data_IF_079537958745
#
_entry.id   IF_079537958745
#
_cell.length_a   1.000
_cell.length_b   1.000
_cell.length_c   1.000
_cell.angle_alpha   90.00
_cell.angle_beta   90.00
_cell.angle_gamma   90.00
#
_symmetry.space_group_name_H-M   'P 1'
#
loop_
_entity.id
_entity.type
_entity.pdbx_description
1 polymer ?
#
# COMPACT_ATOMS: atom_id res chain seq x y z
N UNK A 1 -13.61 -3.78 78.39
CA UNK A 1 -14.46 -3.04 77.30
C UNK A 1 -13.89 -2.73 75.90
N UNK A 2 -13.67 -1.21 76.49
CA UNK A 2 -13.02 -0.44 75.37
C UNK A 2 -11.53 -1.47 74.55
N UNK A 3 -11.42 -2.34 75.09
CA UNK A 3 -10.41 -3.16 74.00
C UNK A 3 -10.57 -4.08 72.83
N UNK A 4 -12.14 -4.22 72.72
CA UNK A 4 -12.91 -5.27 72.49
C UNK A 4 -13.96 -4.43 70.94
N UNK A 5 -13.98 -3.19 71.52
CA UNK A 5 -14.46 -2.27 70.60
C UNK A 5 -13.51 -1.67 69.44
N UNK A 6 -12.29 -1.64 70.32
CA UNK A 6 -11.32 -1.22 68.80
C UNK A 6 -10.72 -2.19 67.78
N UNK A 7 -10.78 -3.39 68.65
CA UNK A 7 -10.35 -4.47 67.64
C UNK A 7 -11.68 -4.79 66.74
N UNK A 8 -12.84 -4.77 67.15
CA UNK A 8 -13.98 -4.62 66.30
C UNK A 8 -14.21 -3.24 64.77
N UNK A 9 -13.76 -2.65 65.07
CA UNK A 9 -13.38 -1.24 64.46
C UNK A 9 -12.56 -1.34 63.53
N UNK A 10 -11.07 -1.98 63.98
CA UNK A 10 -9.97 -2.11 63.05
C UNK A 10 -10.22 -3.20 62.43
N UNK A 11 -11.28 -4.49 62.94
CA UNK A 11 -11.40 -5.46 61.89
C UNK A 11 -12.93 -5.04 60.65
N UNK A 12 -13.67 -4.25 60.88
CA UNK A 12 -14.32 -3.82 59.49
C UNK A 12 -13.80 -2.97 58.96
N UNK A 13 -12.68 -1.88 59.42
CA UNK A 13 -12.27 -1.09 59.16
C UNK A 13 -10.99 -1.71 57.61
N UNK A 14 -10.48 -2.80 58.09
CA UNK A 14 -9.95 -3.84 57.33
C UNK A 14 -10.17 -4.66 56.06
N UNK A 15 -11.60 -4.70 56.54
CA UNK A 15 -12.55 -5.53 55.99
C UNK A 15 -12.68 -4.70 54.72
N UNK A 16 -13.62 -3.88 55.13
CA UNK A 16 -13.90 -2.89 53.89
C UNK A 16 -12.70 -1.98 53.02
N UNK A 17 -11.66 -1.77 53.76
CA UNK A 17 -11.04 -1.58 52.74
C UNK A 17 -10.29 -2.86 51.60
N UNK A 18 -10.58 -4.05 52.12
CA UNK A 18 -9.96 -5.26 51.46
C UNK A 18 -11.30 -5.55 50.44
N UNK A 19 -13.00 -4.67 50.50
CA UNK A 19 -13.63 -5.14 49.88
C UNK A 19 -13.43 -3.70 48.88
N UNK A 20 -13.24 -2.92 49.63
CA UNK A 20 -13.11 -1.36 48.07
C UNK A 20 -12.05 -1.51 47.14
N UNK A 21 -11.12 -2.44 47.84
CA UNK A 21 -10.31 -2.66 46.80
C UNK A 21 -10.14 -4.25 45.56
N UNK A 22 -10.83 -4.90 46.03
CA UNK A 22 -11.34 -5.65 45.34
C UNK A 22 -12.44 -4.98 44.74
N UNK A 23 -13.44 -4.86 44.83
CA UNK A 23 -14.15 -3.73 43.92
C UNK A 23 -13.35 -3.02 43.09
N UNK A 24 -12.70 -2.56 43.16
CA UNK A 24 -11.92 -1.37 42.49
C UNK A 24 -10.79 -2.29 41.43
N UNK A 25 -10.59 -3.01 41.43
CA UNK A 25 -9.86 -4.27 40.92
C UNK A 25 -11.03 -5.24 39.84
N UNK A 26 -11.82 -5.27 40.49
CA UNK A 26 -13.28 -6.63 39.42
C UNK A 26 -13.86 -5.93 38.36
N UNK A 27 -14.21 -4.58 38.60
CA UNK A 27 -15.40 -3.41 37.87
C UNK A 27 -14.81 -2.64 37.48
N UNK A 28 -15.66 -2.19 36.12
CA UNK A 28 -15.10 -0.96 35.26
C UNK A 28 -14.62 0.46 36.08
N UNK A 29 -13.82 1.34 36.49
CA UNK A 29 -13.67 2.02 36.91
C UNK A 29 -14.58 3.47 36.36
N UNK A 30 -15.23 3.14 35.59
CA UNK A 30 -16.33 3.96 34.38
C UNK A 30 -17.44 3.76 35.61
N UNK A 31 -17.74 2.60 36.39
CA UNK A 31 -18.86 2.35 36.50
C UNK A 31 -19.25 2.97 37.38
N UNK A 32 -21.03 3.63 37.10
CA UNK A 32 -21.57 4.44 38.48
C UNK A 32 -21.57 4.22 39.82
N UNK A 33 -21.35 3.09 40.16
CA UNK A 33 -21.27 2.74 41.48
C UNK A 33 -19.91 2.58 42.04
N UNK A 34 -19.15 2.47 41.56
CA UNK A 34 -17.57 2.37 41.92
C UNK A 34 -17.34 4.04 42.09
N UNK A 35 -17.71 4.71 41.18
CA UNK A 35 -17.43 6.33 41.28
C UNK A 35 -18.47 6.56 42.46
N UNK A 36 -19.64 6.22 43.50
CA UNK A 36 -19.53 6.86 44.33
C UNK A 36 -19.17 5.70 45.74
N UNK A 37 -18.69 4.68 45.61
CA UNK A 37 -18.04 4.28 46.64
C UNK A 37 -16.85 4.41 46.63
N UNK A 38 -16.16 5.05 46.09
CA UNK A 38 -14.46 5.00 45.47
C UNK A 38 -14.01 6.59 44.95
N UNK A 39 -14.87 7.38 45.22
CA UNK A 39 -14.66 8.70 44.89
C UNK A 39 -13.38 9.35 44.48
N UNK A 40 -12.47 8.76 45.62
CA UNK A 40 -11.21 9.38 45.80
C UNK A 40 -10.22 8.42 45.94
N UNK A 41 -10.39 7.14 45.21
CA UNK A 41 -9.09 6.08 44.46
C UNK A 41 -8.59 7.10 43.47
N UNK A 42 -6.82 6.85 43.25
CA UNK A 42 -6.67 7.48 42.25
C UNK A 42 -6.94 6.58 40.78
N UNK A 43 -7.30 5.71 40.67
CA UNK A 43 -7.47 4.93 39.37
C UNK A 43 -9.08 5.64 38.98
N UNK A 44 -10.00 5.92 39.65
CA UNK A 44 -11.20 6.47 39.46
C UNK A 44 -11.18 7.98 39.67
N UNK A 45 -10.36 8.66 39.84
CA UNK A 45 -10.02 10.18 39.72
C UNK A 45 -9.51 10.30 38.52
N UNK A 46 -8.49 9.51 37.87
CA UNK A 46 -7.42 9.71 36.63
C UNK A 46 -8.45 9.24 35.80
N UNK A 47 -9.19 8.11 35.86
CA UNK A 47 -9.89 7.70 34.76
C UNK A 47 -11.19 8.51 34.17
N UNK A 48 -11.83 9.14 35.42
CA UNK A 48 -12.74 10.79 34.86
C UNK A 48 -12.41 11.64 34.25
N UNK A 49 -11.31 12.12 34.89
CA UNK A 49 -10.85 13.18 34.69
C UNK A 49 -9.92 12.98 32.98
N UNK A 50 -9.64 11.83 33.07
CA UNK A 50 -9.14 11.27 31.33
C UNK A 50 -10.19 11.95 30.18
N UNK A 51 -11.36 11.03 30.79
CA UNK A 51 -12.67 11.48 29.90
C UNK A 51 -12.91 12.78 29.90
N UNK A 52 -12.83 13.50 31.25
CA UNK A 52 -13.16 15.09 31.13
C UNK A 52 -12.43 15.40 30.06
N UNK A 53 -10.90 15.34 29.91
CA UNK A 53 -9.95 16.09 29.46
C UNK A 53 -10.51 16.33 27.64
N UNK A 54 -10.86 14.80 27.09
CA UNK A 54 -11.35 14.55 25.66
C UNK A 54 -12.65 15.53 25.54
N UNK A 55 -13.72 15.15 26.69
CA UNK A 55 -15.12 15.87 26.26
C UNK A 55 -14.84 17.55 26.28
N UNK A 56 -13.97 18.09 27.59
CA UNK A 56 -14.00 19.26 27.25
C UNK A 56 -12.53 20.05 26.86
N UNK A 57 -11.87 19.21 25.42
CA UNK A 57 -11.05 19.86 24.45
C UNK A 57 -9.62 20.23 25.23
N UNK A 58 -9.47 19.80 26.81
CA UNK A 58 -8.10 20.05 27.29
C UNK A 58 -8.31 21.02 28.46
N UNK A 59 -9.75 21.12 28.48
CA UNK A 59 -9.96 22.48 29.92
C UNK A 59 -9.98 22.03 30.85
N UNK A 60 -9.78 21.39 32.25
CA UNK A 60 -9.53 21.47 33.22
C UNK A 60 -9.53 22.35 34.17
N UNK A 61 -10.75 22.21 35.29
CA UNK A 61 -10.64 23.70 36.74
C UNK A 61 -9.25 22.97 37.69
N UNK A 62 -9.23 23.82 38.39
CA UNK A 62 -7.85 23.86 39.55
C UNK A 62 -8.22 22.76 40.55
N UNK A 63 -9.36 22.74 41.19
CA UNK A 63 -9.90 21.60 41.92
C UNK A 63 -9.52 19.83 41.24
N UNK A 64 -10.27 19.82 39.88
CA UNK A 64 -9.70 18.85 38.90
C UNK A 64 -8.05 18.74 39.21
N UNK A 65 -7.80 19.59 39.21
CA UNK A 65 -5.90 19.09 39.09
C UNK A 65 -5.51 18.87 40.17
N UNK A 66 -5.68 19.66 41.33
CA UNK A 66 -4.99 19.54 42.60
C UNK A 66 -5.23 17.67 43.05
N UNK A 67 -6.52 17.61 42.71
CA UNK A 67 -6.75 16.07 42.63
C UNK A 67 -6.47 15.24 42.22
N UNK A 68 -5.98 15.35 40.89
CA UNK A 68 -5.25 14.75 39.83
C UNK A 68 -3.57 14.41 40.48
N UNK A 69 -3.08 15.59 40.80
CA UNK A 69 -1.82 15.97 41.55
C UNK A 69 -1.63 14.82 43.33
N UNK A 70 -2.68 15.14 43.28
CA UNK A 70 -2.91 13.77 44.92
C UNK A 70 -3.29 12.57 44.54
N UNK A 71 -3.78 12.19 43.40
CA UNK A 71 -3.93 10.74 42.76
C UNK A 71 -2.90 10.37 42.26
N UNK A 72 -1.74 11.46 41.34
CA UNK A 72 -0.33 10.74 41.07
C UNK A 72 0.50 10.07 42.12
N UNK A 73 0.15 11.28 42.86
CA UNK A 73 1.40 11.15 44.18
C UNK A 73 1.07 9.76 44.89
N UNK A 74 -0.08 9.25 44.54
CA UNK A 74 -0.68 7.70 45.23
C UNK A 74 -0.87 6.73 44.49
N UNK A 75 -0.37 7.47 43.01
CA UNK A 75 -0.32 6.37 42.26
C UNK A 75 0.95 6.43 41.22
N UNK A 76 2.27 6.69 41.24
CA UNK A 76 3.09 7.40 40.74
C UNK A 76 3.15 6.37 39.44
N UNK A 77 2.64 5.14 38.82
CA UNK A 77 3.06 4.08 37.88
C UNK A 77 1.95 4.43 37.25
N UNK A 78 0.64 5.24 37.13
CA UNK A 78 -0.40 5.74 36.26
C UNK A 78 -0.25 6.88 35.32
N UNK A 79 0.40 6.05 34.17
CA UNK A 79 0.75 7.18 32.85
C UNK A 79 -0.57 8.22 32.64
N UNK A 80 -2.05 7.85 33.30
CA UNK A 80 -2.94 8.69 32.98
C UNK A 80 -2.98 10.23 33.52
N UNK A 81 -2.33 10.22 34.60
CA UNK A 81 -1.85 11.41 35.43
C UNK A 81 -0.66 12.26 34.46
N UNK A 82 0.48 11.74 33.76
CA UNK A 82 1.19 12.37 33.42
C UNK A 82 0.73 12.94 31.74
N UNK A 83 0.01 12.05 30.94
CA UNK A 83 -1.16 12.57 30.23
C UNK A 83 -1.58 13.85 30.24
N UNK A 84 -2.86 13.86 32.05
CA UNK A 84 -3.26 14.84 32.08
C UNK A 84 -2.48 15.98 32.24
N UNK A 85 -1.57 16.07 33.45
CA UNK A 85 -0.71 17.21 33.80
C UNK A 85 0.16 17.73 32.55
N UNK A 86 0.52 16.28 31.98
CA UNK A 86 1.61 17.10 30.60
C UNK A 86 0.77 18.00 29.67
N UNK A 87 -0.64 18.02 29.58
CA UNK A 87 -1.55 18.61 28.39
C UNK A 87 -1.88 19.90 29.29
N UNK A 88 -1.93 19.88 30.60
CA UNK A 88 -2.36 21.31 31.66
C UNK A 88 -0.88 21.83 31.18
N UNK A 89 0.07 21.07 31.01
CA UNK A 89 2.17 22.63 30.94
C UNK A 89 1.57 22.69 29.74
N UNK A 90 0.89 22.14 28.55
CA UNK A 90 0.95 22.57 27.11
C UNK A 90 -0.04 23.75 27.40
N UNK A 91 -1.02 23.98 28.45
CA UNK A 91 -1.87 24.96 28.08
C UNK A 91 -1.64 26.17 28.80
N UNK A 92 -0.62 25.91 29.97
CA UNK A 92 0.16 26.73 30.94
C UNK A 92 1.19 27.47 30.01
N UNK A 93 1.63 27.40 28.94
CA UNK A 93 2.48 28.21 28.03
C UNK A 93 4.02 27.17 28.52
N UNK A 94 4.26 26.04 29.05
CA UNK A 94 5.50 25.30 29.77
C UNK A 94 6.01 24.46 29.21
N UNK A 95 5.90 24.36 27.58
CA UNK A 95 6.23 23.05 26.99
C UNK A 95 7.27 22.42 26.98
N UNK A 96 8.42 23.20 28.09
CA UNK A 96 9.56 21.61 27.98
C UNK A 96 9.01 20.61 28.97
N UNK A 97 8.70 21.42 29.74
CA UNK A 97 8.43 20.67 30.90
C UNK A 97 6.63 19.38 30.78
N UNK A 98 6.25 20.24 30.01
CA UNK A 98 5.14 19.42 29.13
C UNK A 98 5.57 17.80 28.38
N UNK A 99 6.65 18.39 27.53
CA UNK A 99 7.23 17.13 27.16
C UNK A 99 8.10 16.11 27.71
N UNK A 100 8.73 16.66 28.72
CA UNK A 100 9.06 15.38 29.79
C UNK A 100 8.16 14.91 30.89
N UNK A 101 6.88 15.52 31.02
CA UNK A 101 6.20 14.75 31.41
C UNK A 101 5.32 13.85 30.79
N UNK A 102 5.25 14.10 29.11
CA UNK A 102 4.66 13.33 28.47
C UNK A 102 5.69 11.85 28.35
N UNK A 103 6.82 12.39 27.80
CA UNK A 103 7.80 11.21 27.32
C UNK A 103 7.94 10.67 28.66
N UNK A 104 7.56 11.18 29.89
CA UNK A 104 7.42 9.95 31.57
C UNK A 104 6.10 9.30 31.28
N UNK A 105 4.95 9.76 31.20
CA UNK A 105 4.12 8.99 30.62
C UNK A 105 4.50 7.95 29.42
N UNK A 106 4.74 8.39 28.98
CA UNK A 106 4.84 7.46 26.86
C UNK A 106 5.60 6.19 27.81
N UNK A 107 7.10 6.21 28.47
CA UNK A 107 7.46 5.18 29.25
C UNK A 107 6.31 4.36 29.99
N UNK A 108 5.61 4.96 30.86
CA UNK A 108 5.13 4.03 31.39
C UNK A 108 3.67 3.63 30.85
N UNK A 109 3.50 3.91 30.02
CA UNK A 109 2.43 3.45 28.88
C UNK A 109 2.69 3.46 27.31
N UNK A 110 3.05 2.38 26.95
CA UNK A 110 3.78 3.05 25.18
C UNK A 110 2.49 3.15 24.25
N UNK A 111 0.95 2.56 24.62
CA UNK A 111 0.40 2.38 23.53
C UNK A 111 -0.59 3.61 24.13
N UNK A 112 -0.52 4.30 24.74
CA UNK A 112 -1.52 5.53 25.17
C UNK A 112 -1.20 6.91 24.16
N UNK A 113 -2.19 6.65 23.16
CA UNK A 113 -2.58 7.27 22.19
C UNK A 113 -2.38 8.74 22.09
N UNK A 114 -2.80 9.63 22.91
CA UNK A 114 -3.04 10.84 23.43
C UNK A 114 -1.52 11.50 23.62
N UNK A 115 -0.84 10.52 24.10
CA UNK A 115 0.23 11.10 24.83
C UNK A 115 1.76 11.14 23.24
N UNK A 116 1.24 10.40 22.17
CA UNK A 116 1.82 10.54 21.54
C UNK A 116 1.29 11.31 20.50
N UNK A 117 -0.20 11.39 20.38
CA UNK A 117 -0.42 12.55 19.31
C UNK A 117 -0.37 14.13 19.69
N UNK A 118 0.00 13.77 21.62
CA UNK A 118 0.57 15.93 21.89
C UNK A 118 1.80 15.59 21.80
N UNK A 119 2.82 14.37 21.96
CA UNK A 119 4.40 14.72 21.54
C UNK A 119 4.52 14.44 19.91
N UNK A 120 3.67 14.93 19.07
CA UNK A 120 3.48 14.25 17.31
C UNK A 120 3.54 16.03 17.23
N UNK A 121 2.43 16.47 17.84
CA UNK A 121 2.14 17.84 17.24
C UNK A 121 3.52 18.77 18.34
N UNK A 122 3.98 18.52 19.53
CA UNK A 122 5.16 19.41 19.64
C UNK A 122 6.36 19.43 19.08
N UNK A 123 6.57 18.12 18.42
CA UNK A 123 7.41 17.82 17.73
C UNK A 123 7.40 18.52 16.67
N UNK A 124 6.62 18.30 15.82
CA UNK A 124 6.84 18.94 14.74
C UNK A 124 6.66 20.50 14.55
N UNK A 125 5.82 21.35 15.64
CA UNK A 125 6.23 22.97 15.88
C UNK A 125 7.39 23.41 16.14
N UNK A 126 8.20 22.14 16.91
CA UNK A 126 9.65 22.99 17.20
C UNK A 126 10.82 22.43 16.03
N UNK A 127 10.80 21.81 14.79
CA UNK A 127 11.38 21.47 14.18
C UNK A 127 12.13 19.82 14.81
N UNK A 128 11.69 19.02 15.35
CA UNK A 128 11.99 18.09 15.87
C UNK A 128 12.11 16.78 15.38
N UNK A 129 12.16 16.53 13.59
CA UNK A 129 11.48 15.85 12.95
C UNK A 129 11.94 14.59 13.32
N UNK A 130 12.83 14.00 13.95
CA UNK A 130 13.16 12.58 14.39
C UNK A 130 12.19 12.25 15.04
N UNK A 131 12.04 12.45 16.09
CA UNK A 131 11.15 12.60 17.16
C UNK A 131 9.85 12.26 16.50
N UNK A 132 8.99 13.03 15.89
CA UNK A 132 8.37 13.17 14.66
C UNK A 132 7.61 12.04 14.16
N UNK A 133 8.69 11.52 13.95
CA UNK A 133 8.77 10.27 12.74
C UNK A 133 8.98 9.01 12.95
N UNK A 134 8.63 9.24 14.68
CA UNK A 134 9.16 7.75 15.56
C UNK A 134 7.28 7.97 16.17
N UNK A 135 7.04 9.17 16.67
CA UNK A 135 5.68 8.99 17.36
C UNK A 135 4.76 8.41 15.97
N UNK A 136 4.69 9.20 14.63
CA UNK A 136 4.35 8.59 13.42
C UNK A 136 4.61 6.79 13.43
N UNK A 137 5.34 6.68 13.48
CA UNK A 137 5.85 4.87 13.37
C UNK A 137 4.79 4.71 14.33
N UNK A 138 4.69 4.74 15.18
CA UNK A 138 4.44 4.18 16.71
C UNK A 138 2.50 4.68 16.64
N UNK A 139 1.94 5.56 15.98
CA UNK A 139 0.83 5.72 15.81
C UNK A 139 0.03 5.08 15.09
N UNK A 140 1.31 4.71 13.79
CA UNK A 140 0.55 3.87 12.70
C UNK A 140 0.34 2.12 13.07
N UNK A 141 0.95 1.84 13.85
CA UNK A 141 0.93 0.92 14.55
C UNK A 141 -0.62 0.24 15.44
N UNK A 142 -0.49 1.63 16.39
CA UNK A 142 -1.46 1.51 17.25
C UNK A 142 -2.96 1.59 16.70
N UNK A 143 -2.60 2.77 15.65
CA UNK A 143 -3.84 3.01 15.06
C UNK A 143 -4.02 2.33 13.24
N UNK A 144 -4.46 1.53 12.87
CA UNK A 144 -4.39 1.13 11.84
C UNK A 144 -5.75 1.17 10.86
N UNK A 145 -6.25 1.90 11.16
CA UNK A 145 -7.11 2.68 10.83
C UNK A 145 -6.73 4.08 9.89
N UNK A 146 -5.45 4.47 10.93
CA UNK A 146 -5.24 5.75 10.62
C UNK A 146 -3.56 5.68 9.76
N UNK A 147 -3.47 4.11 9.19
CA UNK A 147 -2.20 3.79 8.44
C UNK A 147 -2.18 4.69 7.54
N UNK A 148 -2.84 4.89 6.79
CA UNK A 148 -3.20 5.34 5.10
C UNK A 148 -2.82 6.72 5.34
N UNK A 149 -3.64 7.55 6.01
CA UNK A 149 -3.43 9.26 5.80
C UNK A 149 -2.07 9.17 7.07
N UNK A 150 -1.68 8.81 7.64
CA UNK A 150 -0.01 8.57 8.30
C UNK A 150 1.15 8.19 7.54
N UNK A 151 1.16 7.53 6.36
CA UNK A 151 1.87 6.83 5.30
C UNK A 151 1.66 8.27 4.07
N UNK A 152 0.66 8.69 4.15
CA UNK A 152 0.98 10.37 2.96
C UNK A 152 1.34 10.88 4.02
N UNK A 153 1.13 11.26 5.05
CA UNK A 153 1.92 12.53 5.35
C UNK A 153 3.09 12.52 5.93
N UNK A 154 3.56 11.53 5.83
CA UNK A 154 4.99 11.15 5.80
C UNK A 154 5.65 11.09 4.76
N UNK A 155 4.64 10.79 3.57
CA UNK A 155 5.15 11.17 1.87
C UNK A 155 6.00 12.17 1.76
N UNK A 156 4.53 13.00 2.36
CA UNK A 156 5.15 14.62 2.03
C UNK A 156 6.09 14.96 2.69
N UNK A 157 6.14 14.14 3.99
CA UNK A 157 7.68 15.15 5.12
C UNK A 157 8.75 14.64 4.00
N UNK A 158 8.83 13.12 3.47
CA UNK A 158 9.89 12.80 2.55
C UNK A 158 10.65 13.94 1.51
N UNK A 159 9.57 14.81 1.11
CA UNK A 159 9.50 15.54 -0.34
C UNK A 159 10.24 17.12 0.28
N UNK A 160 9.99 17.74 1.92
CA UNK A 160 11.20 18.51 2.15
C UNK A 160 12.43 18.01 2.86
N UNK A 161 13.29 18.85 2.42
CA UNK A 161 14.84 18.29 3.09
C UNK A 161 15.18 18.51 4.72
N UNK A 162 14.51 19.46 5.25
CA UNK A 162 14.68 19.17 6.62
C UNK A 162 13.79 17.55 6.79
N UNK A 163 13.26 17.26 6.86
CA UNK A 163 12.35 15.99 7.56
C UNK A 163 13.31 14.99 6.68
N UNK A 164 13.36 14.93 5.30
CA UNK A 164 13.87 13.55 4.56
C UNK A 164 14.89 12.52 5.23
N UNK A 165 15.45 13.19 6.13
CA UNK A 165 16.48 12.51 6.68
C UNK A 165 16.08 11.50 7.87
N UNK A 166 15.12 12.13 9.01
CA UNK A 166 14.34 11.75 9.66
C UNK A 166 13.88 10.93 9.14
N UNK A 167 12.64 11.13 8.12
CA UNK A 167 11.64 9.96 7.73
C UNK A 167 12.54 9.03 7.32
N UNK A 168 13.54 8.70 6.51
CA UNK A 168 14.40 7.89 5.99
C UNK A 168 14.96 6.89 6.88
N UNK A 169 15.42 7.07 8.37
CA UNK A 169 15.39 6.53 9.29
C UNK A 169 14.40 5.46 9.88
N UNK A 170 13.22 6.35 10.26
CA UNK A 170 12.43 6.01 10.57
C UNK A 170 11.83 4.43 10.14
N UNK A 171 11.82 5.06 8.29
CA UNK A 171 11.23 3.57 7.61
C UNK A 171 12.35 2.68 7.82
N UNK A 172 13.97 2.71 7.53
CA UNK A 172 14.73 1.65 7.43
C UNK A 172 14.18 1.19 8.69
N UNK A 173 13.58 1.06 9.70
CA UNK A 173 13.35 0.31 10.83
C UNK A 173 11.78 -0.50 11.37
N UNK A 174 10.91 0.66 10.21
CA UNK A 174 9.90 0.00 10.39
C UNK A 174 9.24 -0.52 8.71
N UNK A 175 9.49 -1.79 8.19
CA UNK A 175 9.20 -1.95 6.83
C UNK A 175 7.89 -1.58 6.57
N UNK A 176 6.48 -2.40 7.56
CA UNK A 176 5.03 -1.68 7.32
C UNK A 176 5.08 -0.70 6.79
N UNK A 177 5.43 0.26 7.56
CA UNK A 177 5.20 2.01 7.69
C UNK A 177 5.97 2.14 6.41
N UNK A 178 6.89 1.52 5.61
CA UNK A 178 7.94 2.30 4.54
C UNK A 178 7.23 1.96 3.70
N UNK A 179 6.42 0.23 3.55
CA UNK A 179 5.96 -0.15 2.46
C UNK A 179 4.52 0.75 1.88
N UNK A 180 3.65 1.07 3.06
CA UNK A 180 2.56 1.98 3.22
C UNK A 180 2.79 3.48 2.55
N UNK A 181 4.04 3.90 2.62
CA UNK A 181 4.27 5.30 2.60
C UNK A 181 5.21 5.01 0.82
N UNK A 182 5.90 4.06 0.34
CA UNK A 182 6.70 4.10 -0.83
C UNK A 182 4.81 3.73 -1.76
N UNK A 183 4.08 2.91 -1.40
CA UNK A 183 3.03 3.37 -2.27
C UNK A 183 1.97 4.36 -2.37
N UNK A 184 2.08 5.19 -0.86
CA UNK A 184 1.64 6.54 -0.83
C UNK A 184 2.52 7.47 -2.55
N UNK A 185 3.77 7.50 -1.95
CA UNK A 185 4.32 8.00 -3.35
C UNK A 185 4.28 7.85 -4.37
N UNK A 186 4.46 6.19 -4.86
CA UNK A 186 4.12 5.77 -6.10
C UNK A 186 2.68 6.09 -6.67
N UNK A 187 1.47 6.60 -6.26
CA UNK A 187 0.10 7.21 -6.39
C UNK A 187 0.45 8.65 -6.40
N UNK A 188 1.42 9.16 -6.01
CA UNK A 188 1.77 10.67 -6.17
C UNK A 188 2.21 11.23 -7.45
N UNK A 189 2.50 12.63 -7.36
CA UNK A 189 3.04 13.23 -8.39
C UNK A 189 4.48 13.04 -8.57
N UNK A 190 5.60 12.34 -7.41
CA UNK A 190 6.86 12.27 -7.14
C UNK A 190 7.54 11.64 -8.29
N UNK A 191 8.99 12.21 -8.97
CA UNK A 191 9.73 11.42 -9.57
C UNK A 191 10.24 10.08 -9.41
N UNK A 192 10.26 8.91 -10.19
CA UNK A 192 10.99 7.39 -9.82
C UNK A 192 11.82 7.60 -8.90
N UNK A 193 12.61 8.00 -9.46
CA UNK A 193 13.96 7.80 -8.89
C UNK A 193 13.79 8.32 -7.10
N UNK A 194 13.26 9.14 -6.95
CA UNK A 194 12.92 9.81 -5.30
C UNK A 194 12.36 8.71 -4.62
N UNK A 195 11.58 7.82 -5.45
CA UNK A 195 10.66 6.89 -4.99
C UNK A 195 12.20 5.34 -4.54
N UNK A 196 12.54 5.38 -5.41
CA UNK A 196 13.71 4.31 -5.30
C UNK A 196 15.00 4.28 -4.83
N UNK A 197 15.66 6.14 -4.31
CA UNK A 197 16.17 6.80 -3.66
C UNK A 197 15.51 6.37 -1.74
N UNK A 198 14.89 6.69 -1.53
CA UNK A 198 13.80 6.21 -0.45
C UNK A 198 13.97 4.57 0.01
N UNK A 199 13.79 4.11 -1.14
CA UNK A 199 13.12 2.52 -0.50
C UNK A 199 15.08 1.84 -0.41
N UNK A 200 14.55 0.92 1.19
CA UNK A 200 14.88 -0.06 1.51
C UNK A 200 15.79 -1.16 0.23
N UNK A 201 16.81 -1.73 1.03
CA UNK A 201 17.14 -2.74 0.00
C UNK A 201 15.97 -4.25 -0.20
N UNK A 202 15.36 -4.00 1.35
CA UNK A 202 14.49 -5.08 1.19
C UNK A 202 13.08 -4.78 0.84
N UNK A 203 12.55 -3.50 0.52
CA UNK A 203 11.25 -2.60 -0.17
C UNK A 203 11.62 -3.13 -1.50
N UNK A 204 12.86 -2.62 -2.12
CA UNK A 204 13.50 -2.74 -3.53
C UNK A 204 13.28 -3.82 -4.37
N UNK A 205 13.80 -4.96 -3.36
CA UNK A 205 13.55 -6.64 -3.33
C UNK A 205 11.78 -6.51 -3.89
N UNK A 206 11.35 -6.44 -2.95
CA UNK A 206 10.23 -6.75 -2.97
C UNK A 206 8.82 -5.91 -3.61
N UNK A 207 9.56 -4.97 -4.84
CA UNK A 207 8.58 -3.81 -5.36
C UNK A 207 8.30 -4.67 -6.81
N UNK A 208 8.37 -5.61 -6.89
CA UNK A 208 7.68 -6.39 -8.16
C UNK A 208 6.45 -7.26 -7.64
N UNK A 209 6.39 -7.27 -6.25
CA UNK A 209 5.24 -7.90 -5.61
C UNK A 209 3.71 -7.07 -5.90
N UNK A 210 2.75 -8.10 -6.48
CA UNK A 210 1.42 -6.95 -6.86
C UNK A 210 1.04 -6.19 -5.53
N UNK A 211 0.85 -6.44 -4.30
CA UNK A 211 0.68 -5.95 -3.42
C UNK A 211 1.65 -4.32 -3.14
N UNK A 212 2.87 -4.18 -3.51
CA UNK A 212 3.74 -3.58 -3.27
C UNK A 212 3.66 -2.35 -3.86
N UNK A 213 4.66 -1.19 -3.72
CA UNK A 213 4.98 -0.14 -4.61
C UNK A 213 5.12 0.37 -6.29
N UNK A 214 5.94 -0.91 -6.52
CA UNK A 214 6.24 -0.79 -7.87
C UNK A 214 4.67 -0.88 -8.76
N UNK A 215 3.72 -1.83 -8.48
CA UNK A 215 2.25 -2.01 -9.81
C UNK A 215 2.20 -0.63 -9.97
N UNK A 216 1.97 0.21 -8.41
CA UNK A 216 1.78 1.49 -8.25
C UNK A 216 1.91 2.40 -9.08
N UNK A 217 3.27 2.65 -9.39
CA UNK A 217 3.96 3.45 -9.72
C UNK A 217 3.97 3.11 -11.37
N UNK A 218 4.41 1.97 -11.52
CA UNK A 218 4.05 2.05 -13.09
C UNK A 218 2.53 2.10 -13.89
N UNK A 219 1.64 1.73 -12.97
CA UNK A 219 0.16 2.23 -13.38
C UNK A 219 0.19 3.65 -13.55
N UNK A 220 0.60 4.17 -12.41
CA UNK A 220 0.62 5.87 -12.41
C UNK A 220 1.15 6.75 -14.14
N UNK A 221 1.75 5.79 -14.24
CA UNK A 221 2.95 6.11 -15.36
C UNK A 221 2.09 5.60 -16.81
N UNK A 222 1.73 4.97 -16.54
CA UNK A 222 0.99 4.42 -17.99
C UNK A 222 -0.52 5.04 -18.17
N UNK A 223 -1.25 5.91 -16.84
CA UNK A 223 -2.31 6.49 -17.08
C UNK A 223 -2.12 7.78 -17.53
N UNK A 224 -0.79 8.42 -16.91
CA UNK A 224 -0.28 9.55 -17.78
C UNK A 224 0.62 9.55 -18.77
N UNK A 225 0.84 8.74 -19.44
CA UNK A 225 0.63 8.22 -20.91
C UNK A 225 2.62 8.29 -21.31
N UNK A 226 2.87 8.13 -19.94
CA UNK A 226 4.75 7.83 -19.72
C UNK A 226 4.74 7.04 -19.98
N UNK A 227 4.52 6.44 -21.21
CA UNK A 227 5.29 4.78 -21.60
C UNK A 227 6.28 4.48 -21.29
N UNK A 228 7.67 5.81 -22.08
CA UNK A 228 9.13 5.13 -21.88
C UNK A 228 9.57 4.77 -20.40
N UNK A 229 9.21 6.03 -19.80
CA UNK A 229 9.55 6.16 -18.18
C UNK A 229 9.16 5.15 -17.14
N UNK A 230 7.65 4.58 -18.00
CA UNK A 230 6.72 3.43 -16.93
C UNK A 230 7.90 2.08 -17.51
N UNK A 231 7.97 1.71 -18.59
CA UNK A 231 8.85 0.70 -18.96
C UNK A 231 10.15 0.63 -18.28
N UNK A 232 10.62 1.99 -18.47
CA UNK A 232 12.31 2.04 -17.74
C UNK A 232 12.21 1.57 -16.12
N UNK A 233 11.20 1.78 -15.37
CA UNK A 233 11.01 1.93 -14.21
C UNK A 233 10.52 0.37 -13.74
N UNK A 234 9.69 -0.40 -14.92
CA UNK A 234 9.24 -1.56 -14.49
C UNK A 234 10.75 -2.47 -15.00
N UNK A 235 11.44 -2.31 -16.03
CA UNK A 235 12.63 -3.11 -16.36
C UNK A 235 13.76 -3.03 -14.58
N UNK A 236 13.41 -1.96 -14.22
CA UNK A 236 14.31 -1.85 -12.87
C UNK A 236 13.58 -2.60 -11.81
N UNK A 237 12.47 -2.57 -11.61
CA UNK A 237 11.92 -3.09 -10.68
C UNK A 237 11.96 -4.90 -10.92
N UNK A 238 11.44 -5.69 -12.09
CA UNK A 238 11.81 -6.77 -12.38
C UNK A 238 12.85 -7.17 -12.84
N UNK A 239 14.11 -6.55 -13.05
CA UNK A 239 15.52 -6.96 -12.57
C UNK A 239 15.70 -7.13 -14.54
N UNK A 240 15.00 -6.69 -15.31
CA UNK A 240 15.22 -6.96 -16.74
C UNK A 240 16.17 -6.24 -17.44
N UNK A 241 17.29 -7.16 -17.82
CA UNK A 241 18.86 -7.36 -18.49
C UNK A 241 18.47 -6.31 -19.88
N UNK A 242 19.54 -5.55 -20.14
CA UNK A 242 19.81 -4.65 -21.28
C UNK A 242 18.94 -5.40 -22.44
N UNK A 243 19.69 -6.71 -22.48
CA UNK A 243 19.35 -7.74 -23.91
C UNK A 243 17.86 -8.00 -23.88
N UNK A 244 17.56 -8.15 -22.94
CA UNK A 244 16.02 -8.44 -22.57
C UNK A 244 14.75 -7.02 -22.93
N UNK A 245 15.51 -5.87 -22.21
CA UNK A 245 14.44 -4.48 -22.79
C UNK A 245 14.87 -3.89 -23.83
N UNK A 246 16.20 -4.54 -24.76
CA UNK A 246 15.90 -4.28 -25.89
C UNK A 246 15.31 -5.17 -27.16
N UNK A 247 14.20 -6.20 -26.68
CA UNK A 247 13.53 -6.41 -27.33
C UNK A 247 12.12 -6.07 -27.25
N UNK A 248 11.56 -6.06 -28.49
CA UNK A 248 10.22 -5.49 -28.80
C UNK A 248 9.34 -6.06 -27.67
N UNK A 249 8.99 -7.37 -27.67
CA UNK A 249 8.46 -8.19 -26.87
C UNK A 249 8.55 -8.68 -25.61
N UNK A 250 8.72 -8.35 -24.70
CA UNK A 250 8.78 -9.11 -23.64
C UNK A 250 8.39 -10.76 -23.25
N UNK A 251 9.22 -12.11 -22.76
CA UNK A 251 8.64 -12.93 -22.50
C UNK A 251 7.80 -13.69 -23.60
N UNK A 252 8.41 -13.42 -25.26
CA UNK A 252 7.98 -14.07 -26.32
C UNK A 252 8.03 -15.43 -26.04
N UNK A 253 9.10 -15.68 -25.73
CA UNK A 253 9.47 -17.11 -25.13
C UNK A 253 8.28 -17.64 -24.34
N UNK A 254 6.83 -16.68 -23.99
CA UNK A 254 6.27 -17.78 -22.97
C UNK A 254 6.72 -18.61 -21.81
N UNK A 255 7.75 -17.70 -21.01
CA UNK A 255 8.43 -18.38 -19.58
C UNK A 255 7.63 -18.54 -18.76
N UNK A 256 7.50 -18.74 -17.53
CA UNK A 256 7.28 -18.43 -16.07
C UNK A 256 8.02 -17.35 -15.60
N UNK A 257 7.80 -15.88 -15.53
CA UNK A 257 7.88 -15.19 -14.79
C UNK A 257 8.25 -14.04 -13.83
N UNK A 258 9.21 -13.77 -12.85
CA UNK A 258 8.65 -12.72 -11.90
C UNK A 258 7.69 -11.36 -12.36
N UNK A 259 8.33 -11.16 -13.60
CA UNK A 259 7.40 -9.82 -14.19
C UNK A 259 6.77 -9.68 -14.59
N UNK A 260 5.51 -8.70 -13.79
CA UNK A 260 3.95 -8.39 -13.90
C UNK A 260 3.68 -8.16 -15.44
N UNK A 261 2.70 -7.90 -15.36
CA UNK A 261 1.67 -6.68 -16.43
C UNK A 261 1.97 -5.11 -15.70
N UNK A 262 1.98 -4.03 -16.95
CA UNK A 262 1.36 -4.33 -17.97
C UNK A 262 2.59 -4.28 -19.29
N UNK A 263 3.64 -4.75 -18.55
CA UNK A 263 4.56 -4.84 -20.13
C UNK A 263 5.49 -6.48 -19.96
N UNK A 264 4.94 -7.38 -19.46
CA UNK A 264 4.62 -8.76 -18.89
C UNK A 264 2.89 -9.21 -19.92
N UNK A 265 3.00 -10.31 -20.11
CA UNK A 265 1.83 -10.69 -20.50
C UNK A 265 0.59 -10.89 -19.07
N UNK A 266 -0.63 -9.96 -19.24
CA UNK A 266 -1.76 -10.18 -18.87
C UNK A 266 -2.34 -11.14 -19.31
N UNK A 267 -2.94 -11.96 -19.10
CA UNK A 267 -3.59 -13.27 -19.29
C UNK A 267 -4.97 -13.04 -18.65
N UNK A 268 -6.00 -13.48 -19.06
CA UNK A 268 -7.11 -13.78 -18.75
C UNK A 268 -7.51 -15.43 -18.05
N UNK A 269 -8.39 -15.39 -17.22
CA UNK A 269 -9.29 -16.61 -16.71
C UNK A 269 -10.32 -16.35 -16.30
N UNK A 270 -11.27 -16.24 -17.13
CA UNK A 270 -13.30 -15.76 -16.57
C UNK A 270 -13.73 -16.87 -17.62
N UNK A 271 -15.42 -16.04 -17.89
CA UNK A 271 -16.25 -16.41 -18.67
C UNK A 271 -15.90 -16.16 -20.15
N UNK A 272 -14.84 -15.44 -20.28
CA UNK A 272 -14.76 -15.71 -21.99
C UNK A 272 -13.76 -16.30 -22.14
N UNK A 273 -13.03 -17.07 -21.40
CA UNK A 273 -11.74 -18.23 -21.58
C UNK A 273 -10.75 -18.11 -20.74
N UNK A 274 -9.76 -19.21 -20.64
CA UNK A 274 -8.71 -19.13 -20.31
C UNK A 274 -7.53 -19.51 -20.88
N UNK A 275 -6.21 -18.67 -20.73
CA UNK A 275 -5.32 -18.66 -20.89
C UNK A 275 -3.88 -18.90 -20.30
N UNK A 276 -2.71 -19.36 -20.28
CA UNK A 276 -1.81 -19.97 -19.56
C UNK A 276 -0.57 -20.74 -20.13
N UNK A 277 0.44 -19.37 -19.66
CA UNK A 277 1.97 -20.59 -20.11
C UNK A 277 1.99 -21.37 -19.45
N UNK A 278 2.69 -22.38 -20.45
CA UNK A 278 3.05 -23.52 -20.27
C UNK A 278 4.67 -23.77 -21.17
N UNK A 279 5.88 -23.76 -20.48
CA UNK A 279 7.19 -24.28 -20.89
C UNK A 279 7.45 -24.10 -22.05
N UNK A 280 7.19 -22.55 -22.78
CA UNK A 280 7.84 -22.22 -24.09
C UNK A 280 6.31 -21.89 -25.00
N UNK A 281 5.54 -21.94 -24.55
CA UNK A 281 3.79 -22.05 -25.30
C UNK A 281 3.02 -21.33 -24.48
N UNK A 282 1.97 -20.67 -24.60
CA UNK A 282 0.62 -20.00 -24.57
C UNK A 282 -0.46 -21.30 -25.39
N UNK A 283 -1.04 -21.66 -24.17
CA UNK A 283 -1.94 -22.54 -24.03
C UNK A 283 -3.62 -21.82 -24.07
N UNK A 284 -4.04 -21.57 -24.99
CA UNK A 284 -5.97 -20.43 -25.35
C UNK A 284 -6.78 -21.21 -25.07
N UNK A 285 -7.83 -21.22 -24.23
CA UNK A 285 -9.07 -21.68 -24.49
C UNK A 285 -10.11 -20.78 -24.52
N UNK A 286 -10.90 -20.44 -25.28
CA UNK A 286 -11.98 -19.47 -25.83
C UNK A 286 -12.98 -19.72 -26.29
N UNK A 287 -14.77 -19.31 -25.28
CA UNK A 287 -15.55 -20.50 -25.39
C UNK A 287 -16.60 -19.49 -26.20
N UNK A 288 -15.95 -18.99 -26.94
CA UNK A 288 -16.89 -18.24 -27.89
C UNK A 288 -18.14 -17.60 -27.38
N UNK A 289 -18.49 -17.22 -26.24
CA UNK A 289 -19.72 -16.42 -26.01
C UNK A 289 -19.56 -14.91 -25.88
N UNK A 290 -18.54 -13.95 -25.84
CA UNK A 290 -18.42 -12.69 -25.59
C UNK A 290 -16.84 -12.56 -26.78
N UNK A 291 -17.21 -11.53 -27.16
CA UNK A 291 -15.66 -11.07 -27.49
C UNK A 291 -14.72 -10.11 -27.03
N UNK A 292 -13.38 -10.84 -26.33
CA UNK A 292 -12.38 -9.89 -25.67
C UNK A 292 -10.51 -10.15 -25.78
N UNK A 293 -10.42 -9.81 -24.54
CA UNK A 293 -8.89 -10.19 -24.85
C UNK A 293 -8.35 -11.12 -23.85
N UNK A 294 -8.03 -12.40 -24.42
CA UNK A 294 -7.43 -13.49 -23.64
C UNK A 294 -6.06 -13.56 -23.19
N UNK A 295 -4.82 -12.45 -24.20
CA UNK A 295 -3.85 -12.12 -23.58
C UNK A 295 -3.64 -10.78 -24.28
N UNK A 296 -2.82 -9.62 -23.29
CA UNK A 296 -2.51 -8.82 -23.93
C UNK A 296 -0.74 -8.22 -22.86
N UNK A 297 -0.12 -7.59 -24.04
CA UNK A 297 0.58 -6.48 -23.52
C UNK A 297 1.03 -4.98 -24.04
N UNK A 298 1.12 -4.27 -22.87
CA UNK A 298 1.81 -2.79 -23.19
C UNK A 298 3.60 -3.26 -24.13
N UNK A 299 3.61 -2.71 -25.40
CA UNK A 299 5.24 -1.75 -26.45
C UNK A 299 4.91 -0.75 -25.97
N UNK A 300 6.19 -0.29 -26.59
CA UNK A 300 6.75 0.85 -26.49
C UNK A 300 7.44 0.76 -27.50
N UNK A 301 7.28 0.18 -28.88
CA UNK A 301 8.09 0.83 -30.00
C UNK A 301 8.44 1.46 -30.88
N UNK A 302 9.04 1.74 -31.16
CA UNK A 302 10.13 3.39 -32.21
C UNK A 302 9.32 2.79 -33.43
N UNK A 303 8.95 4.51 -34.27
CA UNK A 303 8.30 4.23 -35.17
C UNK A 303 9.46 3.51 -36.40
N UNK A 304 8.19 2.90 -37.02
CA UNK A 304 9.09 2.05 -38.01
C UNK A 304 8.30 1.06 -38.44
N UNK A 305 8.92 0.15 -39.53
CA UNK A 305 8.50 -1.32 -40.18
C UNK A 305 9.01 -2.46 -38.91
N UNK A 306 8.52 -3.37 -38.27
CA UNK A 306 8.05 -4.39 -38.15
C UNK A 306 7.43 -5.64 -39.35
N UNK A 307 7.89 -6.49 -37.91
CA UNK A 307 7.56 -8.41 -38.85
C UNK A 307 7.02 -8.77 -37.52
N UNK A 308 6.10 -9.12 -37.50
CA UNK A 308 4.95 -10.03 -36.44
C UNK A 308 5.26 -11.55 -37.40
N UNK A 309 5.03 -12.08 -36.00
CA UNK A 309 5.70 -13.84 -36.19
C UNK A 309 5.18 -14.88 -35.34
N UNK A 310 4.13 -15.67 -35.53
CA UNK A 310 3.99 -16.84 -34.60
C UNK A 310 3.87 -18.43 -34.60
N UNK A 311 4.23 -19.43 -34.19
CA UNK A 311 3.78 -20.70 -34.63
C UNK A 311 2.47 -20.58 -33.57
N UNK A 312 1.77 -21.22 -34.56
CA UNK A 312 0.37 -21.96 -34.38
C UNK A 312 0.33 -23.31 -34.60
N UNK A 313 0.47 -24.20 -33.43
CA UNK A 313 0.09 -25.68 -33.41
C UNK A 313 -0.99 -26.37 -33.61
N UNK A 314 -1.38 -27.69 -33.91
CA UNK A 314 -2.58 -27.95 -34.57
C UNK A 314 -3.71 -28.08 -33.40
N UNK A 315 -4.77 -27.70 -33.70
CA UNK A 315 -5.98 -28.07 -33.29
C UNK A 315 -7.32 -27.53 -34.01
N UNK A 316 -8.15 -28.00 -33.48
CA UNK A 316 -10.24 -28.25 -34.66
C UNK A 316 -10.21 -26.46 -34.08
N UNK A 317 -10.11 -26.13 -35.22
CA UNK A 317 -11.27 -24.87 -34.94
C UNK A 317 -12.53 -25.25 -36.07
N UNK A 318 -13.63 -24.78 -35.07
CA UNK A 318 -14.98 -24.90 -36.17
C UNK A 318 -14.95 -23.03 -36.28
N UNK A 319 -15.46 -23.15 -37.69
CA UNK A 319 -15.25 -21.72 -38.78
C UNK A 319 -16.17 -20.92 -37.96
N UNK A 320 -17.21 -20.83 -37.11
CA UNK A 320 -17.62 -19.62 -36.47
C UNK A 320 -17.02 -18.76 -35.84
N UNK A 321 -16.12 -19.30 -35.04
CA UNK A 321 -15.29 -18.19 -33.72
C UNK A 321 -14.01 -18.23 -34.51
N UNK A 322 -13.62 -16.83 -33.84
CA UNK A 322 -12.38 -16.64 -34.29
C UNK A 322 -11.32 -16.01 -33.36
N UNK A 323 -10.34 -16.32 -33.68
CA UNK A 323 -9.22 -15.51 -32.51
C UNK A 323 -8.25 -15.21 -33.58
N UNK A 324 -7.75 -14.09 -32.89
CA UNK A 324 -6.88 -12.33 -34.03
C UNK A 324 -5.67 -12.15 -32.92
N UNK A 325 -5.01 -11.93 -33.44
CA UNK A 325 -3.64 -11.22 -32.57
C UNK A 325 -3.94 -9.43 -33.39
N UNK A 326 -4.07 -8.43 -32.22
CA UNK A 326 -4.42 -7.28 -33.05
C UNK A 326 -3.04 -6.54 -32.11
N UNK A 327 -2.36 -5.29 -32.81
CA UNK A 327 -1.77 -4.14 -32.65
C UNK A 327 -2.25 -3.23 -32.77
N UNK A 328 -2.27 -2.63 -31.68
CA UNK A 328 -3.18 -1.32 -31.68
C UNK A 328 -2.52 0.32 -31.04
N UNK A 329 -2.21 1.59 -31.69
CA UNK A 329 -1.72 2.63 -31.21
C UNK A 329 -2.51 3.08 -29.87
N UNK A 330 -1.95 3.27 -28.54
CA UNK A 330 -2.76 3.97 -27.62
C UNK A 330 -1.88 5.28 -27.68
N UNK A 331 -2.65 5.95 -28.18
CA UNK A 331 -2.51 7.55 -28.04
C UNK A 331 -3.00 8.63 -26.70
N UNK A 332 -2.26 9.55 -26.17
CA UNK A 332 -2.30 9.95 -25.13
C UNK A 332 -3.81 10.61 -24.83
N UNK A 333 -4.70 10.53 -25.36
CA UNK A 333 -5.54 11.75 -25.67
C UNK A 333 -6.82 11.19 -26.67
N UNK A 334 -6.73 9.95 -26.72
CA UNK A 334 -8.61 9.66 -27.18
C UNK A 334 -8.05 7.88 -26.72
N UNK A 335 -9.51 7.65 -26.56
CA UNK A 335 -10.10 6.35 -26.33
C UNK A 335 -9.92 5.25 -27.42
N UNK A 336 -9.87 6.05 -28.56
CA UNK A 336 -9.69 5.71 -30.12
C UNK A 336 -8.66 5.01 -30.69
N UNK A 337 -8.50 3.29 -30.74
CA UNK A 337 -7.17 3.00 -31.00
C UNK A 337 -7.19 2.66 -31.91
N UNK A 338 -6.21 3.10 -33.02
CA UNK A 338 -5.54 3.01 -34.05
C UNK A 338 -5.12 1.54 -34.29
N UNK A 339 -5.69 0.64 -34.83
CA UNK A 339 -5.64 -1.11 -35.27
C UNK A 339 -4.45 -0.94 -36.43
N UNK A 340 -3.11 -0.98 -36.08
CA UNK A 340 -1.84 -0.98 -36.84
C UNK A 340 -1.85 -2.14 -37.58
N UNK A 341 -2.21 -3.28 -37.30
CA UNK A 341 -2.05 -4.68 -37.15
C UNK A 341 -3.32 -5.62 -36.81
N UNK A 342 -3.92 -6.55 -38.02
CA UNK A 342 -4.72 -7.46 -37.20
C UNK A 342 -4.58 -9.01 -38.32
N UNK A 343 -4.16 -9.75 -37.22
CA UNK A 343 -3.55 -11.49 -37.90
C UNK A 343 -4.71 -12.35 -37.39
N UNK A 344 -5.52 -13.15 -38.40
CA UNK A 344 -6.33 -14.32 -37.44
C UNK A 344 -5.70 -15.41 -37.42
N UNK A 345 -5.73 -15.95 -36.17
CA UNK A 345 -5.22 -17.16 -35.69
C UNK A 345 -5.89 -18.38 -36.60
N UNK A 346 -5.60 -19.00 -37.33
CA UNK A 346 -5.89 -20.39 -38.16
C UNK A 346 -5.28 -21.66 -37.77
N UNK A 347 -6.37 -22.50 -36.94
CA UNK A 347 -5.39 -23.68 -36.69
C UNK A 347 -5.42 -24.80 -37.76
N UNK A 348 -4.70 -25.23 -38.29
CA UNK A 348 -4.56 -26.31 -39.20
C UNK A 348 -4.34 -27.64 -38.56
N UNK A 349 -4.08 -28.53 -39.25
CA UNK A 349 -3.82 -30.20 -39.25
C UNK A 349 -2.36 -30.26 -38.43
N UNK A 350 -1.21 -28.97 -39.20
CA UNK A 350 -0.21 -29.37 -38.65
C UNK A 350 0.51 -28.02 -38.69
N UNK A 351 1.29 -27.77 -37.60
CA UNK A 351 2.34 -26.29 -36.74
C UNK A 351 2.34 -25.65 -38.02
N UNK A 352 2.54 -24.09 -38.00
CA UNK A 352 2.45 -23.48 -38.95
C UNK A 352 2.67 -22.28 -38.57
N UNK A 353 3.38 -21.52 -39.39
CA UNK A 353 4.01 -20.06 -39.01
C UNK A 353 3.17 -18.82 -39.65
N UNK A 354 2.43 -17.98 -39.10
CA UNK A 354 1.76 -17.15 -39.21
C UNK A 354 2.60 -15.82 -39.52
N UNK A 355 2.80 -14.74 -40.22
CA UNK A 355 2.90 -13.14 -40.27
C UNK A 355 2.30 -12.05 -40.49
N UNK A 356 2.95 -11.00 -40.37
CA UNK A 356 2.07 -9.93 -40.89
C UNK A 356 2.88 -8.93 -40.92
N UNK A 357 3.49 -7.81 -41.34
CA UNK A 357 3.89 -6.52 -41.08
C UNK A 357 3.14 -5.28 -41.01
N UNK A 358 4.16 -4.77 -39.77
CA UNK A 358 2.86 -3.75 -39.34
C UNK A 358 4.18 -2.36 -39.06
N UNK A 359 3.21 -1.04 -39.36
CA UNK A 359 4.13 0.13 -39.32
C UNK A 359 3.78 0.91 -38.70
N UNK A 360 4.88 1.33 -37.50
CA UNK A 360 4.16 1.64 -36.38
C UNK A 360 4.74 3.37 -36.93
N UNK A 361 3.65 4.00 -36.19
CA UNK A 361 3.79 5.34 -37.04
C UNK A 361 4.20 6.31 -35.81
N UNK A 362 4.67 7.50 -36.28
CA UNK A 362 5.74 8.65 -35.27
C UNK A 362 4.81 8.98 -34.13
N UNK A 363 3.17 9.52 -34.05
CA UNK A 363 2.61 9.77 -32.98
C UNK A 363 2.12 8.83 -32.47
N UNK A 364 2.49 7.40 -32.35
CA UNK A 364 2.36 6.15 -31.80
C UNK A 364 3.21 6.13 -30.62
N UNK A 365 3.51 6.68 -29.09
CA UNK A 365 4.15 6.72 -27.98
C UNK A 365 3.96 5.26 -27.10
N UNK A 366 2.80 4.31 -27.91
CA UNK A 366 3.09 3.20 -27.10
C UNK A 366 1.78 2.16 -27.84
N UNK A 367 1.84 1.01 -27.93
CA UNK A 367 0.88 -0.14 -28.50
C UNK A 367 0.69 -0.67 -27.74
N UNK A 368 -0.33 -1.67 -27.68
CA UNK A 368 -0.94 -2.84 -27.48
C UNK A 368 -1.13 -3.91 -28.09
N UNK A 369 -0.27 -4.98 -27.61
CA UNK A 369 -0.44 -6.24 -28.39
C UNK A 369 -1.47 -7.28 -27.77
N UNK A 370 -2.51 -7.53 -28.31
CA UNK A 370 -3.21 -8.33 -27.55
C UNK A 370 -4.43 -9.47 -28.92
N UNK A 371 -4.02 -10.65 -28.01
CA UNK A 371 -5.03 -11.96 -28.94
C UNK A 371 -6.44 -11.84 -27.94
N UNK A 372 -7.29 -11.66 -29.20
CA UNK A 372 -8.75 -11.33 -28.81
C UNK A 372 -9.62 -12.52 -29.60
N UNK A 373 -10.15 -12.47 -28.70
CA UNK A 373 -11.12 -13.38 -28.89
C UNK A 373 -12.26 -12.82 -29.92
N UNK A 374 -13.02 -13.22 -31.02
CA UNK A 374 -14.50 -13.11 -31.67
C UNK A 374 -15.22 -13.82 -31.43
N UNK A 375 -16.70 -13.58 -30.92
CA UNK A 375 -17.78 -14.21 -30.78
C UNK A 375 -18.55 -14.61 -32.28
N UNK A 376 -18.63 -15.78 -32.75
CA UNK A 376 -19.75 -15.79 -34.05
C UNK A 376 -21.05 -15.59 -33.81
N UNK A 377 -21.85 -16.14 -34.37
CA UNK A 377 -23.18 -16.06 -34.71
C UNK A 377 -23.68 -17.11 -33.54
N UNK A 378 -22.91 -18.23 -33.81
CA UNK A 378 -22.99 -19.51 -32.43
C UNK A 378 -21.78 -19.62 -32.30
N UNK A 379 -21.84 -19.20 -30.64
CA UNK A 379 -20.68 -19.86 -29.48
C UNK A 379 -20.43 -21.19 -29.69
N UNK A 380 -19.08 -21.36 -30.31
CA UNK A 380 -18.06 -22.50 -30.35
C UNK A 380 -16.50 -22.69 -29.39
N UNK A 381 -16.42 -23.34 -28.86
CA UNK A 381 -15.13 -23.73 -28.04
C UNK A 381 -13.81 -23.68 -29.02
N UNK A 382 -13.00 -22.95 -28.69
CA UNK A 382 -11.79 -22.73 -29.46
C UNK A 382 -10.11 -22.74 -28.75
N UNK A 383 -9.59 -24.13 -29.27
CA UNK A 383 -8.27 -24.31 -27.96
C UNK A 383 -7.09 -24.63 -29.01
N UNK A 384 -5.76 -23.32 -28.79
CA UNK A 384 -5.17 -23.17 -29.69
C UNK A 384 -3.68 -23.55 -28.64
N UNK A 385 -2.79 -23.74 -29.05
CA UNK A 385 -1.70 -23.40 -28.24
C UNK A 385 -0.66 -22.26 -29.55
N UNK A 386 0.21 -21.78 -28.98
CA UNK A 386 1.01 -20.82 -29.57
C UNK A 386 2.58 -20.77 -29.62
N UNK A 387 3.33 -20.56 -30.46
CA UNK A 387 4.89 -20.81 -30.09
C UNK A 387 5.78 -19.56 -30.31
N UNK A 388 6.76 -19.47 -30.15
CA UNK A 388 7.73 -19.10 -31.21
C UNK A 388 7.42 -17.43 -31.81
N UNK A 389 6.87 -16.68 -30.89
CA UNK A 389 6.18 -15.96 -31.09
C UNK A 389 7.45 -14.35 -30.99
N UNK A 390 7.43 -13.89 -32.11
CA UNK A 390 8.49 -12.75 -32.40
C UNK A 390 7.47 -11.63 -32.89
N UNK A 391 8.35 -10.54 -32.78
CA UNK A 391 8.44 -9.21 -33.32
C UNK A 391 9.53 -8.69 -33.35
N UNK A 392 10.25 -8.42 -34.66
CA UNK A 392 11.84 -7.45 -34.97
C UNK A 392 11.46 -7.13 -35.79
N UNK A 393 12.63 -5.50 -35.96
CA UNK A 393 12.21 -4.52 -36.83
C UNK A 393 12.72 -5.07 -38.56
N UNK A 394 12.08 -4.22 -39.40
CA UNK A 394 12.38 -4.93 -40.83
C UNK A 394 13.87 -3.76 -40.98
N UNK A 395 14.97 -4.21 -41.76
CA UNK A 395 15.71 -3.41 -41.84
C UNK A 395 15.04 -2.01 -43.24
N UNK A 396 14.83 -1.07 -43.13
CA UNK A 396 14.50 -0.26 -44.54
C UNK A 396 15.11 -0.55 -45.23
N UNK A 397 14.98 -0.89 -46.29
CA UNK A 397 15.73 -1.58 -47.36
C UNK A 397 16.16 -0.46 -48.77
N UNK A 398 17.07 0.43 -47.70
CA UNK A 398 17.78 1.35 -48.59
C UNK A 398 18.35 2.55 -47.88
N UNK A 399 19.81 2.55 -47.88
CA UNK A 399 20.69 3.68 -48.37
C UNK A 399 22.24 2.75 -48.67
#
# INVERSE_FOLDING_TARGET
MASAAILAVAGLSLGWLSFKSAMVNTLPTSSGEIVRLAADDPGVVLGRTATRLVAQHGILDAQTLDAVRRAAAAAPLDARAYLILGHQQLLDNTPDRAVATLEAGQRLDPRQRLIHLLLLDRYLRTAHYADAAMQFSVLARILGAAQAPIATAMAQMTMAPETREAVRRTLNTDPVLERAVLIALAKSAIAPDAIFALASPAASADAGNAESWGPALVNRLVERSQYAAARSVWQRIYGISAAQAAMPITNAGFRDTKAAPPFDWTLTASSLGATDLRSGSMAVEYYGRDSGALASQLLVLRPGRYRFAITVDPGKTDATTTLAWTLACKAAASDTRDTLMTLLVTATAKPHRIAADVVVPANCPSQILTLRGEAGEFPSPLSVTLRDLDLRPVPDSTS
#
